data_IF_845707243284
#
_entry.id   IF_845707243284
#
_cell.length_a   1.000
_cell.length_b   1.000
_cell.length_c   1.000
_cell.angle_alpha   90.00
_cell.angle_beta   90.00
_cell.angle_gamma   90.00
#
_symmetry.space_group_name_H-M   'P 1'
#
loop_
_entity.id
_entity.type
_entity.pdbx_description
1 polymer ?
#
# COMPACT_ATOMS: atom_id res chain seq x y z
N UNK A 1 -3.38 3.03 23.43
CA UNK A 1 -3.35 2.48 21.97
C UNK A 1 -2.86 3.56 21.28
N UNK A 2 -1.74 3.91 20.82
CA UNK A 2 -1.44 5.59 20.06
C UNK A 2 -2.50 5.30 19.14
N UNK A 3 -3.12 6.29 18.16
CA UNK A 3 -3.67 5.79 16.79
C UNK A 3 -2.29 5.61 15.73
N UNK A 4 -2.56 4.83 14.99
CA UNK A 4 -1.63 3.66 14.66
C UNK A 4 -1.23 4.89 13.23
N UNK A 5 -0.26 5.75 13.47
CA UNK A 5 0.37 6.42 11.93
C UNK A 5 -0.14 5.79 11.02
N UNK A 6 -0.83 6.55 10.13
CA UNK A 6 -1.56 6.05 8.49
C UNK A 6 -0.68 7.04 7.90
N UNK A 7 -0.08 6.41 6.70
CA UNK A 7 0.21 6.90 5.96
C UNK A 7 -0.78 8.05 5.14
N UNK A 8 -0.70 8.54 4.68
CA UNK A 8 -2.16 9.25 3.23
C UNK A 8 -1.45 9.16 1.63
N UNK A 9 -2.12 8.54 1.41
CA UNK A 9 -2.39 8.60 -0.10
C UNK A 9 -1.36 9.66 -0.98
N UNK A 10 -1.43 10.57 -0.44
CA UNK A 10 -1.12 11.86 -1.11
C UNK A 10 1.00 12.12 -0.68
N UNK A 11 0.77 11.53 -0.17
CA UNK A 11 1.91 11.32 0.88
C UNK A 11 2.96 10.48 0.23
N UNK A 12 2.19 8.86 -0.41
CA UNK A 12 2.57 7.43 -0.95
C UNK A 12 3.35 7.30 -1.98
N UNK A 13 4.49 6.45 -2.15
CA UNK A 13 4.96 6.29 -3.12
C UNK A 13 4.44 5.09 -4.10
N UNK A 14 4.02 5.65 -5.59
CA UNK A 14 3.60 4.49 -6.36
C UNK A 14 3.42 2.98 -5.66
N UNK A 15 4.57 2.21 -5.15
CA UNK A 15 4.71 1.57 -5.14
C UNK A 15 4.15 0.98 -3.56
N UNK A 16 3.99 1.42 -2.67
CA UNK A 16 2.89 1.56 -1.30
C UNK A 16 1.61 1.43 -1.83
N UNK A 17 1.20 2.69 -3.03
CA UNK A 17 -0.05 2.47 -2.87
C UNK A 17 -0.49 0.93 -3.82
N UNK A 18 0.00 0.52 -4.79
CA UNK A 18 -0.02 -1.04 -5.43
C UNK A 18 -0.12 -2.28 -4.09
N UNK A 19 1.00 -2.00 -3.40
CA UNK A 19 1.05 -3.14 -2.60
C UNK A 19 0.13 -2.95 -1.79
N UNK A 20 -0.39 -1.62 -0.99
CA UNK A 20 -1.88 -1.21 0.15
C UNK A 20 -2.99 -2.10 -1.10
N UNK A 21 -3.28 -1.78 -1.80
CA UNK A 21 -3.68 -1.88 -2.60
C UNK A 21 -4.30 -3.82 -2.71
N UNK A 22 -3.29 -4.18 -3.45
CA UNK A 22 -3.18 -5.78 -3.37
C UNK A 22 -3.40 -6.59 -2.35
N UNK A 23 -2.84 -5.54 -0.76
CA UNK A 23 -3.09 -6.67 0.20
C UNK A 23 -4.53 -6.43 1.27
N UNK A 24 -4.67 -5.25 0.41
CA UNK A 24 -6.47 -5.14 0.80
C UNK A 24 -7.58 -5.39 -0.17
N UNK A 25 -6.84 -6.05 -1.80
CA UNK A 25 -8.39 -6.09 -2.06
C UNK A 25 -9.17 -7.68 -2.12
N UNK A 26 -9.61 -8.08 -2.64
CA UNK A 26 -10.32 -9.26 -2.99
C UNK A 26 -10.62 -9.72 -3.86
N UNK A 27 -9.78 -11.11 -4.08
CA UNK A 27 -9.08 -11.29 -2.85
C UNK A 27 -8.10 -10.61 -2.65
N UNK A 28 -7.42 -10.83 -1.07
CA UNK A 28 -6.59 -10.77 -0.65
C UNK A 28 -5.19 -11.15 -0.73
N UNK A 29 -3.68 -10.19 -1.67
CA UNK A 29 -3.21 -10.89 -2.42
C UNK A 29 -2.13 -10.75 -0.72
N UNK A 30 -0.91 -11.79 -0.98
CA UNK A 30 0.21 -11.90 -0.48
C UNK A 30 1.21 -11.56 -1.41
N UNK A 31 2.01 -10.44 -1.30
CA UNK A 31 2.65 -9.74 -2.53
C UNK A 31 4.28 -10.70 -1.72
N UNK A 32 5.16 -10.73 -2.88
CA UNK A 32 6.46 -11.02 -2.92
C UNK A 32 7.33 -10.27 -4.04
N UNK A 33 8.20 -9.59 -2.87
CA UNK A 33 8.99 -8.28 -3.70
C UNK A 33 10.01 -8.32 -3.17
N UNK A 34 11.06 -8.38 -4.29
CA UNK A 34 12.61 -7.92 -4.78
C UNK A 34 12.82 -7.05 -4.19
N UNK A 35 13.79 -6.49 -3.18
CA UNK A 35 14.28 -5.20 -2.61
C UNK A 35 15.85 -5.39 -2.99
N UNK A 36 16.91 -3.94 -2.74
CA UNK A 36 18.12 -4.58 -2.34
C UNK A 36 18.73 -3.08 -1.78
N UNK A 37 18.26 -1.80 -1.71
CA UNK A 37 18.39 -0.83 -0.93
C UNK A 37 17.64 -1.59 0.78
N UNK A 38 18.47 -0.55 1.87
CA UNK A 38 17.44 -0.88 2.80
C UNK A 38 16.36 -0.28 2.65
N UNK A 39 16.63 1.18 2.11
CA UNK A 39 15.17 2.28 2.27
C UNK A 39 14.25 1.72 1.22
N UNK A 40 14.26 0.60 0.36
CA UNK A 40 13.13 0.32 -0.14
C UNK A 40 12.68 -1.13 0.46
N UNK A 41 13.34 -2.01 1.42
CA UNK A 41 12.89 -2.21 2.63
C UNK A 41 11.72 -1.59 3.31
N UNK A 42 12.08 -1.08 3.92
CA UNK A 42 11.44 -0.01 4.35
C UNK A 42 10.24 0.79 3.68
N UNK A 43 10.27 1.16 2.52
CA UNK A 43 8.95 1.50 1.50
C UNK A 43 8.40 0.31 1.71
N UNK A 44 8.70 -0.79 1.49
CA UNK A 44 7.54 -2.01 1.47
C UNK A 44 6.63 -1.94 2.06
N UNK A 45 7.51 -1.99 3.76
CA UNK A 45 7.01 -2.49 4.99
C UNK A 45 6.04 -1.36 4.77
N UNK A 46 6.47 0.22 5.08
CA UNK A 46 5.67 1.25 4.92
C UNK A 46 4.29 0.88 4.81
N UNK A 47 4.00 0.17 3.50
CA UNK A 47 2.56 -0.04 2.36
C UNK A 47 1.91 -0.55 3.36
N UNK A 48 2.16 -1.12 4.12
CA UNK A 48 0.68 -2.20 5.56
C UNK A 48 0.01 -1.20 6.12
N UNK A 49 0.92 0.30 6.41
CA UNK A 49 0.26 1.34 7.22
C UNK A 49 -0.39 2.47 6.28
N UNK A 50 -0.58 2.19 4.67
CA UNK A 50 -1.57 3.08 3.77
C UNK A 50 -2.62 2.47 3.78
N UNK A 51 -3.90 3.63 4.08
CA UNK A 51 -5.19 3.37 3.84
C UNK A 51 -5.41 3.82 2.60
N UNK A 52 -6.16 2.86 2.18
CA UNK A 52 -6.76 3.44 0.58
C UNK A 52 -8.33 3.72 0.97
N UNK A 53 -9.00 4.55 0.61
CA UNK A 53 -10.33 5.12 1.17
C UNK A 53 -11.19 4.24 -0.27
N UNK A 54 -12.23 4.46 -0.20
CA UNK A 54 -13.20 3.81 -1.32
C UNK A 54 -13.06 3.81 -2.42
N UNK A 55 -12.83 5.62 -2.80
CA UNK A 55 -12.82 6.38 -4.36
C UNK A 55 -11.66 6.12 -4.63
N UNK A 56 -10.26 5.89 -3.98
CA UNK A 56 -9.34 5.63 -4.63
C UNK A 56 -9.13 3.82 -4.99
N UNK A 57 -10.02 3.09 -4.40
CA UNK A 57 -10.16 1.75 -4.36
C UNK A 57 -11.12 1.66 -5.93
N UNK A 58 -11.60 2.68 -5.60
CA UNK A 58 -13.00 2.46 -6.97
C UNK A 58 -11.75 2.73 -8.35
N UNK A 59 -10.78 3.62 -8.35
CA UNK A 59 -10.47 4.37 -9.35
C UNK A 59 -9.13 2.87 -9.86
N UNK A 60 -8.70 2.55 -8.58
CA UNK A 60 -7.64 1.33 -8.75
C UNK A 60 -7.85 0.26 -8.99
N UNK A 61 -9.59 -0.31 -8.56
CA UNK A 61 -9.89 -1.67 -9.29
C UNK A 61 -10.72 -1.50 -10.62
N UNK A 62 -10.79 -0.05 -11.20
CA UNK A 62 -11.01 0.22 -12.66
C UNK A 62 -9.87 -0.10 -13.64
N UNK A 63 -8.66 -0.56 -13.14
CA UNK A 63 -7.64 -0.02 -14.25
C UNK A 63 -7.22 -1.49 -14.35
N UNK A 64 -7.37 -2.51 -13.18
CA UNK A 64 -7.73 -4.32 -13.56
C UNK A 64 -8.39 -4.83 -14.29
#
# INVERSE_FOLDING_TARGET
MEPGFRISISSATRNQVVLAWLMGGSPAATPMVRVSPVAQIEEVMAARDLALDADALTVLNSVS
#
